data_IF_804985649668
#
_entry.id   IF_804985649668
#
_cell.length_a   1.000
_cell.length_b   1.000
_cell.length_c   1.000
_cell.angle_alpha   90.00
_cell.angle_beta   90.00
_cell.angle_gamma   90.00
#
_symmetry.space_group_name_H-M   'P 1'
#
loop_
_entity.id
_entity.type
_entity.pdbx_description
1 polymer ?
#
# COMPACT_ATOMS: atom_id res chain seq x y z
N UNK A 1 -5.84 -17.06 -12.89
CA UNK A 1 -7.21 -17.23 -12.75
C UNK A 1 -7.74 -18.83 -12.85
N UNK A 2 -6.86 -19.63 -13.22
CA UNK A 2 -7.49 -21.33 -13.00
C UNK A 2 -7.48 -21.59 -11.35
N UNK A 3 -6.30 -21.05 -10.89
CA UNK A 3 -6.17 -21.76 -9.02
C UNK A 3 -7.20 -21.57 -8.31
N UNK A 4 -8.20 -20.73 -8.70
CA UNK A 4 -8.80 -19.85 -7.93
C UNK A 4 -10.45 -21.34 -7.49
N UNK A 5 -10.66 -21.75 -8.73
CA UNK A 5 -11.83 -23.15 -9.34
C UNK A 5 -10.91 -24.06 -8.78
N UNK A 6 -9.64 -24.81 -8.30
CA UNK A 6 -9.31 -25.72 -8.04
C UNK A 6 -9.01 -26.65 -6.65
N UNK A 7 -10.41 -25.79 -5.60
CA UNK A 7 -10.85 -26.71 -5.04
C UNK A 7 -10.24 -26.17 -3.64
N UNK A 8 -9.14 -25.45 -3.21
CA UNK A 8 -8.97 -25.39 -2.02
C UNK A 8 -8.67 -23.57 -1.66
N UNK A 9 -9.87 -23.35 -1.32
CA UNK A 9 -9.88 -21.46 -1.27
C UNK A 9 -9.13 -21.38 0.07
N UNK A 10 -9.03 -22.32 1.26
CA UNK A 10 -8.85 -21.61 2.70
C UNK A 10 -6.93 -21.65 2.43
N UNK A 11 -6.52 -22.68 1.31
CA UNK A 11 -5.26 -22.76 1.54
C UNK A 11 -4.15 -21.16 0.59
N UNK A 12 -5.16 -20.85 -0.61
CA UNK A 12 -5.04 -19.95 -1.52
C UNK A 12 -5.10 -18.51 0.05
N UNK A 13 -6.11 -18.26 0.68
CA UNK A 13 -6.17 -17.28 1.41
C UNK A 13 -5.30 -17.43 2.64
N UNK A 14 -4.78 -18.48 3.06
CA UNK A 14 -4.11 -18.67 4.06
C UNK A 14 -2.52 -18.42 3.41
N UNK A 15 -2.29 -18.70 2.39
CA UNK A 15 -0.98 -17.81 1.71
C UNK A 15 -1.04 -17.14 1.79
N UNK A 16 -1.76 -16.33 0.97
CA UNK A 16 -1.76 -15.31 0.93
C UNK A 16 -2.57 -13.86 2.37
N UNK A 17 -1.97 -14.45 3.25
CA UNK A 17 -2.28 -14.06 4.87
C UNK A 17 -3.62 -13.14 4.89
N UNK A 18 -4.49 -13.66 4.05
CA UNK A 18 -6.19 -12.97 4.02
C UNK A 18 -6.99 -13.77 4.37
N UNK A 19 -8.45 -13.44 5.41
CA UNK A 19 -9.51 -13.89 5.74
C UNK A 19 -9.93 -14.20 4.70
N UNK A 20 -10.39 -15.80 4.40
CA UNK A 20 -11.46 -15.83 3.74
C UNK A 20 -13.19 -15.17 3.96
N UNK A 21 -13.66 -14.88 3.04
CA UNK A 21 -14.49 -13.80 2.99
C UNK A 21 -16.06 -15.09 3.44
N UNK A 22 -15.63 -16.31 2.84
CA UNK A 22 -17.02 -17.22 2.82
C UNK A 22 -17.02 -17.94 4.35
N UNK A 23 -16.10 -17.53 5.29
CA UNK A 23 -16.08 -17.71 6.99
C UNK A 23 -16.53 -16.67 7.74
N UNK A 24 -17.51 -15.60 7.11
CA UNK A 24 -17.81 -14.38 8.06
C UNK A 24 -19.08 -15.07 8.44
N UNK A 25 -19.07 -15.60 9.72
CA UNK A 25 -19.67 -15.94 10.55
C UNK A 25 -20.53 -14.60 11.18
N UNK A 26 -21.88 -14.65 10.81
CA UNK A 26 -22.71 -13.77 11.38
C UNK A 26 -22.32 -13.20 12.89
N UNK A 27 -21.44 -12.13 13.16
CA UNK A 27 -20.51 -12.50 14.70
C UNK A 27 -22.00 -11.14 14.79
N UNK A 28 -23.18 -11.83 15.68
CA UNK A 28 -23.04 -10.84 16.32
C UNK A 28 -23.25 -9.59 16.97
N UNK A 29 -23.72 -8.56 16.16
CA UNK A 29 -23.35 -7.28 17.37
C UNK A 29 -23.83 -7.05 18.41
N UNK A 30 -23.05 -7.34 19.41
CA UNK A 30 -23.39 -6.85 20.58
C UNK A 30 -23.14 -5.45 21.01
N UNK A 31 -24.44 -5.20 20.67
CA UNK A 31 -24.43 -3.64 21.19
C UNK A 31 -24.76 -3.65 22.39
N UNK A 32 -23.13 -3.36 23.49
CA UNK A 32 -23.43 -3.03 24.53
C UNK A 32 -23.24 -1.42 24.65
N UNK A 33 -24.15 -1.13 25.11
CA UNK A 33 -24.54 0.63 25.41
C UNK A 33 -23.54 0.84 26.76
N UNK A 34 -22.71 1.14 26.69
CA UNK A 34 -21.25 1.27 27.36
C UNK A 34 -21.15 2.64 27.03
N UNK A 35 -21.77 3.34 28.44
CA UNK A 35 -21.03 4.83 28.41
C UNK A 35 -19.82 5.08 27.93
N UNK A 36 -19.90 5.99 27.59
CA UNK A 36 -18.25 6.82 27.00
C UNK A 36 -17.10 6.46 27.99
N UNK A 37 -16.74 5.64 27.87
CA UNK A 37 -15.57 5.06 28.61
C UNK A 37 -14.54 5.44 28.22
N UNK A 38 -13.69 6.15 28.50
CA UNK A 38 -12.08 5.66 27.31
C UNK A 38 -11.54 4.72 28.08
N UNK A 39 -10.70 4.01 26.97
CA UNK A 39 -10.56 2.94 26.43
C UNK A 39 -8.75 3.23 26.64
N UNK A 40 -7.59 2.22 27.06
CA UNK A 40 -6.18 2.78 26.47
C UNK A 40 -6.19 2.05 25.81
N UNK A 41 -5.06 2.86 25.06
CA UNK A 41 -4.46 2.00 23.42
C UNK A 41 -3.14 1.17 24.23
N UNK A 42 -3.46 0.12 23.32
CA UNK A 42 -2.59 -1.45 24.05
C UNK A 42 -0.94 -0.69 22.96
N UNK A 43 -0.77 0.41 22.39
CA UNK A 43 0.19 0.93 22.16
C UNK A 43 0.62 1.95 22.93
N UNK A 44 0.47 3.06 22.93
CA UNK A 44 0.74 4.42 23.75
C UNK A 44 0.11 4.15 25.06
N UNK A 45 -0.50 3.63 24.97
CA UNK A 45 -0.92 3.21 26.95
C UNK A 45 -1.96 4.74 27.21
N UNK A 46 -2.62 5.56 26.07
CA UNK A 46 -3.44 6.95 26.49
C UNK A 46 -4.49 6.47 26.04
N UNK A 47 -5.65 7.31 26.88
CA UNK A 47 -6.60 6.83 27.06
C UNK A 47 -7.75 7.60 25.76
N UNK A 48 -8.22 7.01 25.46
CA UNK A 48 -9.16 7.44 23.94
C UNK A 48 -10.86 6.85 24.22
N UNK A 49 -11.44 8.11 23.36
CA UNK A 49 -12.72 7.79 23.70
C UNK A 49 -12.64 6.84 22.28
N UNK A 50 -14.06 6.02 22.41
CA UNK A 50 -14.20 4.64 21.30
C UNK A 50 -14.30 5.04 20.28
N UNK A 51 -14.41 5.91 19.79
CA UNK A 51 -14.66 6.80 18.58
C UNK A 51 -13.64 6.96 17.95
N UNK A 52 -12.40 6.97 18.44
CA UNK A 52 -10.63 7.01 18.11
C UNK A 52 -10.09 5.83 17.75
N UNK A 53 -10.75 5.24 17.78
CA UNK A 53 -9.85 3.66 18.04
C UNK A 53 -10.53 2.64 16.59
N UNK A 54 -9.62 2.26 15.84
CA UNK A 54 -9.69 1.45 14.58
C UNK A 54 -9.72 0.25 14.55
N UNK A 55 -10.45 -0.47 13.97
CA UNK A 55 -9.96 -1.90 14.67
C UNK A 55 -10.08 -2.84 12.89
N UNK A 56 -9.26 -3.67 12.54
CA UNK A 56 -9.19 -5.01 11.42
C UNK A 56 -10.41 -6.04 11.76
N UNK A 57 -10.79 -6.86 11.15
CA UNK A 57 -11.24 -7.89 11.30
C UNK A 57 -10.81 -9.08 11.94
N UNK A 58 -9.45 -8.93 12.18
CA UNK A 58 -8.59 -10.05 13.38
C UNK A 58 -9.46 -9.26 14.98
N UNK A 59 -9.70 -8.29 15.06
CA UNK A 59 -10.76 -7.36 15.90
C UNK A 59 -9.59 -7.16 17.11
N UNK A 60 -7.98 -6.36 16.60
CA UNK A 60 -7.54 -5.70 17.57
C UNK A 60 -7.64 -4.04 17.29
N UNK A 61 -7.64 -3.56 18.13
CA UNK A 61 -8.60 -2.18 17.93
C UNK A 61 -7.21 -1.25 18.46
N UNK A 62 -6.56 -0.27 17.99
CA UNK A 62 -5.57 0.89 18.44
C UNK A 62 -6.59 2.19 17.83
N UNK A 63 -5.73 3.27 18.81
CA UNK A 63 -6.19 4.70 18.45
C UNK A 63 -5.24 5.43 16.82
N UNK A 64 -6.29 5.72 16.40
CA UNK A 64 -5.98 6.28 15.11
C UNK A 64 -4.46 6.74 14.69
N UNK A 65 -4.16 7.62 15.96
CA UNK A 65 -2.40 8.06 15.61
C UNK A 65 -1.23 7.05 15.97
N UNK A 66 -1.52 6.09 16.73
CA UNK A 66 -0.72 4.63 16.80
C UNK A 66 -0.86 4.08 15.24
N UNK A 67 -1.99 4.26 14.44
CA UNK A 67 -2.14 3.73 12.90
C UNK A 67 -1.34 4.28 12.20
N UNK A 68 -1.51 5.89 12.19
CA UNK A 68 -1.21 6.47 11.61
C UNK A 68 0.55 6.59 11.83
N UNK A 69 0.79 6.42 12.90
CA UNK A 69 2.52 6.38 13.00
C UNK A 69 3.07 4.86 12.40
N UNK A 70 2.21 3.63 12.84
CA UNK A 70 3.09 2.68 12.45
C UNK A 70 2.92 2.24 10.75
N UNK A 71 1.75 3.07 10.15
CA UNK A 71 1.39 2.87 8.98
C UNK A 71 2.73 4.01 7.95
N UNK A 72 2.95 5.02 8.74
CA UNK A 72 3.95 6.21 8.09
C UNK A 72 5.46 5.53 8.29
N UNK A 73 5.89 4.45 9.57
CA UNK A 73 6.86 4.18 9.55
C UNK A 73 7.53 2.74 8.30
N UNK A 74 5.91 2.20 8.14
CA UNK A 74 6.56 0.50 7.62
C UNK A 74 6.62 1.00 5.71
N UNK A 75 5.53 2.28 5.49
CA UNK A 75 5.66 2.76 4.24
C UNK A 75 6.65 3.44 3.58
N UNK A 76 7.39 4.57 4.57
CA UNK A 76 8.81 5.02 4.61
C UNK A 76 10.09 4.37 4.20
N UNK A 77 9.85 3.98 5.81
CA UNK A 77 11.09 3.69 6.57
C UNK A 77 11.54 2.14 6.07
N UNK A 78 10.48 1.00 5.50
CA UNK A 78 10.41 -0.38 5.07
C UNK A 78 10.18 -0.65 3.77
N UNK A 79 9.14 0.49 3.14
CA UNK A 79 9.28 0.61 2.13
C UNK A 79 7.97 -0.50 1.41
N UNK A 80 7.10 -0.96 2.49
CA UNK A 80 6.26 -2.37 2.44
C UNK A 80 4.98 -1.47 2.15
N UNK A 81 4.44 -1.56 0.85
CA UNK A 81 3.18 -1.19 0.25
C UNK A 81 2.19 -2.36 0.74
N UNK A 82 2.39 -3.56 -0.27
CA UNK A 82 1.56 -4.77 -0.46
C UNK A 82 1.28 -5.53 0.88
N UNK A 83 2.01 -5.51 1.96
CA UNK A 83 2.07 -6.74 3.21
C UNK A 83 2.05 -5.90 4.46
N UNK A 84 1.64 -4.88 4.78
CA UNK A 84 1.68 -4.67 5.95
C UNK A 84 0.26 -5.21 6.70
N UNK A 85 1.00 -5.40 8.12
CA UNK A 85 0.21 -6.58 8.74
C UNK A 85 -0.37 -5.76 9.56
N UNK A 86 -1.02 -6.14 10.41
CA UNK A 86 -1.85 -5.54 12.02
C UNK A 86 -0.23 -5.51 12.95
N UNK A 87 -0.54 -4.53 13.64
CA UNK A 87 0.36 -3.93 14.58
C UNK A 87 0.11 -4.95 15.94
N UNK A 88 -0.77 -5.77 16.18
CA UNK A 88 -0.74 -6.74 17.02
C UNK A 88 0.22 -7.88 17.44
N UNK A 89 0.99 -7.95 18.43
CA UNK A 89 1.56 -9.24 18.83
C UNK A 89 1.03 -10.30 17.91
N UNK A 90 1.63 -11.26 17.42
CA UNK A 90 1.36 -12.74 16.81
C UNK A 90 0.26 -12.57 15.74
N UNK A 91 -0.30 -11.44 15.02
CA UNK A 91 -1.20 -10.99 14.31
C UNK A 91 -0.48 -10.88 12.50
N UNK A 92 -0.76 -11.77 11.91
CA UNK A 92 -0.27 -11.40 10.44
C UNK A 92 -1.83 -11.19 9.28
N UNK A 93 -2.22 -11.01 10.04
CA UNK A 93 -3.49 -10.32 9.13
C UNK A 93 -3.45 -9.00 8.23
N UNK A 94 -3.78 -9.02 7.21
CA UNK A 94 -3.32 -7.72 6.30
C UNK A 94 -3.85 -6.74 6.79
N UNK A 95 -3.71 -5.78 6.79
CA UNK A 95 -4.22 -4.04 6.53
C UNK A 95 -4.84 -3.93 4.95
N UNK A 96 -6.34 -3.43 4.95
CA UNK A 96 -6.91 -3.35 3.43
C UNK A 96 -6.19 -1.92 3.10
N UNK A 97 -6.17 -2.18 1.92
CA UNK A 97 -5.87 -0.52 0.75
C UNK A 97 -6.65 0.37 1.39
N UNK A 98 -8.01 0.29 1.66
CA UNK A 98 -8.58 1.47 1.58
C UNK A 98 -8.89 2.02 3.48
N UNK A 99 -9.03 1.22 4.44
CA UNK A 99 -8.29 1.25 5.96
C UNK A 99 -6.78 2.50 5.87
N UNK A 100 -5.71 1.60 4.75
CA UNK A 100 -4.66 2.61 5.26
C UNK A 100 -4.82 3.62 4.26
N UNK A 101 -5.89 4.37 3.47
CA UNK A 101 -5.93 5.39 3.26
C UNK A 101 -7.09 6.56 3.68
N UNK A 102 -7.01 5.66 4.45
CA UNK A 102 -8.15 6.60 5.75
C UNK A 102 -7.72 6.92 6.60
N UNK A 103 -6.70 5.97 7.44
CA UNK A 103 -5.94 6.45 8.24
C UNK A 103 -4.66 7.25 8.46
N UNK A 104 -3.92 6.78 7.41
CA UNK A 104 -3.20 8.06 7.04
C UNK A 104 -3.33 9.83 6.52
N UNK A 105 -2.95 10.44 7.48
CA UNK A 105 -2.92 12.05 7.20
C UNK A 105 -2.43 12.75 6.11
N UNK A 106 -1.11 12.35 5.96
CA UNK A 106 0.00 13.06 4.98
C UNK A 106 -0.03 12.55 3.55
N UNK A 107 -0.13 13.65 2.99
CA UNK A 107 -0.57 13.60 1.90
C UNK A 107 0.75 12.56 1.27
N UNK A 108 1.75 13.03 1.67
CA UNK A 108 3.33 12.22 0.76
C UNK A 108 3.69 11.35 1.22
N UNK A 109 3.19 10.43 2.38
CA UNK A 109 2.70 8.89 2.31
C UNK A 109 1.73 8.37 2.00
N UNK A 110 0.50 9.22 1.66
CA UNK A 110 -0.08 7.88 0.69
C UNK A 110 -0.15 8.47 -0.79
N UNK A 111 0.70 9.22 -1.26
CA UNK A 111 1.20 9.03 -2.15
C UNK A 111 2.54 7.98 -2.63
N UNK A 112 3.53 7.95 -1.60
CA UNK A 112 4.11 6.47 -1.70
C UNK A 112 3.74 5.52 -1.75
N UNK A 113 2.82 5.36 -0.24
CA UNK A 113 1.75 4.12 -0.53
C UNK A 113 1.12 3.25 -1.78
N UNK A 114 0.44 4.34 -2.72
CA UNK A 114 -0.01 4.40 -3.94
C UNK A 114 1.01 3.59 -4.76
N UNK A 115 2.11 4.50 -4.88
CA UNK A 115 3.16 4.07 -5.52
C UNK A 115 3.87 2.58 -5.57
N UNK A 116 3.66 2.14 -4.00
CA UNK A 116 4.54 0.64 -3.87
C UNK A 116 3.36 -0.14 -4.61
N UNK A 117 1.82 0.31 -3.79
CA UNK A 117 1.17 -0.82 -4.08
C UNK A 117 1.14 -0.79 -6.12
N UNK A 118 1.07 0.03 -6.47
CA UNK A 118 0.78 0.03 -8.01
C UNK A 118 2.09 -0.15 -8.81
N UNK A 119 3.15 -0.50 -8.12
CA UNK A 119 4.49 -0.54 -8.72
C UNK A 119 5.05 -1.53 -9.70
N UNK A 120 4.40 -3.21 -9.01
CA UNK A 120 4.31 -4.49 -9.50
C UNK A 120 3.12 -4.10 -11.36
N UNK A 121 2.10 -3.66 -11.10
CA UNK A 121 1.25 -3.87 -11.74
C UNK A 121 2.12 -2.50 -13.26
N UNK A 122 2.93 -1.35 -12.86
CA UNK A 122 3.65 -0.54 -13.49
C UNK A 122 4.66 -1.35 -14.53
N UNK A 123 5.65 -1.81 -13.56
CA UNK A 123 6.58 -2.43 -14.08
C UNK A 123 6.25 -4.03 -15.30
N UNK A 124 4.98 -4.46 -14.83
CA UNK A 124 5.10 -5.57 -15.90
C UNK A 124 3.91 -5.16 -17.19
N UNK A 125 3.59 -3.43 -17.15
CA UNK A 125 3.41 -3.41 -18.07
C UNK A 125 4.53 -2.62 -18.95
N UNK A 126 4.82 -2.96 -20.36
CA UNK A 126 5.47 -2.47 -21.03
C UNK A 126 5.39 -0.90 -21.41
N UNK A 127 4.27 -0.64 -21.26
CA UNK A 127 3.55 1.07 -21.80
C UNK A 127 3.93 1.84 -20.79
N UNK A 128 4.08 1.59 -19.40
CA UNK A 128 3.94 2.30 -18.36
C UNK A 128 5.70 2.62 -18.24
N UNK A 129 5.83 3.81 -17.48
CA UNK A 129 6.96 3.55 -16.55
C UNK A 129 7.14 5.09 -16.04
N UNK A 130 7.32 4.61 -14.58
CA UNK A 130 7.47 5.60 -13.86
C UNK A 130 8.44 6.95 -13.36
N UNK A 131 8.22 7.66 -13.60
CA UNK A 131 9.15 8.89 -13.75
C UNK A 131 10.59 8.59 -12.21
N UNK A 132 11.43 9.06 -12.78
CA UNK A 132 12.74 8.60 -12.55
C UNK A 132 12.98 9.76 -11.38
N UNK A 133 12.30 11.14 -11.44
CA UNK A 133 12.56 11.97 -10.04
C UNK A 133 12.26 11.64 -8.65
N UNK A 134 13.57 12.06 -7.67
CA UNK A 134 12.73 11.51 -6.45
C UNK A 134 11.36 12.82 -6.15
N UNK A 135 10.72 11.96 -4.89
CA UNK A 135 9.68 12.29 -4.91
C UNK A 135 8.54 12.58 -6.17
N UNK A 136 8.48 12.09 -6.94
CA UNK A 136 7.72 11.98 -7.94
C UNK A 136 7.27 10.70 -8.66
N UNK A 137 6.00 10.46 -8.06
CA UNK A 137 4.95 9.49 -8.60
C UNK A 137 4.01 9.57 -9.73
N UNK A 138 4.81 9.88 -10.56
CA UNK A 138 3.81 10.56 -11.40
C UNK A 138 4.39 8.67 -12.80
N UNK A 139 3.60 8.53 -13.49
CA UNK A 139 3.19 7.40 -14.39
C UNK A 139 3.19 8.11 -16.06
N UNK A 140 4.28 7.96 -17.16
CA UNK A 140 4.17 8.00 -18.68
C UNK A 140 3.95 7.09 -19.11
N UNK A 141 2.57 7.14 -20.03
CA UNK A 141 2.07 6.45 -20.60
C UNK A 141 2.10 6.55 -22.16
N UNK A 142 2.98 5.55 -22.54
CA UNK A 142 2.88 5.68 -23.88
C UNK A 142 2.35 4.44 -25.47
N UNK A 143 2.07 5.16 -26.23
CA UNK A 143 1.53 3.72 -27.27
C UNK A 143 2.33 2.81 -27.82
N UNK A 144 3.67 2.91 -27.86
CA UNK A 144 4.64 1.88 -28.33
C UNK A 144 5.73 2.41 -27.46
N UNK A 145 6.41 1.32 -27.08
CA UNK A 145 7.98 1.54 -26.19
C UNK A 145 8.88 1.82 -27.04
N UNK A 146 9.44 2.88 -27.42
CA UNK A 146 10.23 3.50 -27.97
C UNK A 146 11.45 4.36 -27.19
N UNK A 147 12.84 4.52 -28.04
CA UNK A 147 13.67 5.09 -26.95
C UNK A 147 13.71 7.01 -27.43
N UNK A 148 12.20 7.49 -27.29
CA UNK A 148 12.15 8.48 -27.14
C UNK A 148 11.97 9.41 -25.77
N UNK A 149 12.44 10.78 -25.76
CA UNK A 149 12.33 11.69 -24.87
C UNK A 149 10.69 11.69 -24.60
N UNK A 150 10.71 11.13 -23.26
CA UNK A 150 9.25 11.54 -22.17
C UNK A 150 9.45 12.59 -21.11
N UNK A 151 8.64 13.67 -21.26
CA UNK A 151 8.50 14.77 -20.47
C UNK A 151 7.63 14.50 -19.24
N UNK A 152 7.94 14.33 -18.07
CA UNK A 152 6.81 14.48 -16.90
C UNK A 152 6.41 15.41 -17.09
N UNK A 153 4.88 15.80 -15.51
CA UNK A 153 4.23 16.90 -15.21
C UNK A 153 5.09 17.58 -14.16
N UNK A 154 6.42 16.66 -13.74
CA UNK A 154 7.23 17.08 -13.07
C UNK A 154 8.43 17.99 -13.66
N UNK A 155 8.43 18.33 -15.00
CA UNK A 155 9.36 18.90 -15.76
C UNK A 155 10.68 18.02 -15.99
N UNK A 156 10.91 16.76 -15.34
CA UNK A 156 11.86 15.99 -15.72
C UNK A 156 11.51 15.27 -17.18
N UNK A 157 12.78 15.57 -18.11
CA UNK A 157 12.70 14.99 -19.34
C UNK A 157 13.92 13.69 -18.88
N UNK A 158 13.52 12.58 -19.73
CA UNK A 158 14.37 11.16 -19.36
C UNK A 158 13.86 10.02 -20.94
N UNK A 159 14.47 9.22 -21.05
CA UNK A 159 14.68 8.34 -22.28
C UNK A 159 13.62 7.11 -21.42
N UNK A 160 12.36 7.07 -21.93
CA UNK A 160 11.34 6.12 -21.95
C UNK A 160 11.71 4.46 -21.92
N UNK A 161 12.94 3.89 -22.54
CA UNK A 161 13.57 2.85 -22.87
C UNK A 161 14.28 2.50 -21.33
N UNK A 162 15.33 3.17 -21.20
CA UNK A 162 16.00 3.14 -20.08
C UNK A 162 15.67 3.42 -18.91
N UNK A 163 15.03 4.76 -18.87
CA UNK A 163 14.79 5.54 -17.39
C UNK A 163 15.54 6.54 -17.40
N UNK A 164 16.61 6.62 -17.81
CA UNK A 164 17.77 7.62 -17.85
C UNK A 164 17.59 8.94 -18.14
N UNK A 165 18.40 9.88 -17.96
CA UNK A 165 18.56 11.27 -18.61
C UNK A 165 18.34 10.45 -20.09
N UNK A 166 17.67 12.34 -20.53
CA UNK A 166 17.97 11.85 -22.21
C UNK A 166 18.94 12.06 -22.74
N UNK A 167 20.02 11.50 -23.24
CA UNK A 167 20.97 10.93 -23.60
C UNK A 167 21.50 10.86 -24.74
N UNK A 168 20.97 12.30 -26.19
CA UNK A 168 20.72 12.07 -27.40
C UNK A 168 22.18 12.55 -27.41
N UNK A 169 23.38 11.95 -28.28
CA UNK A 169 23.10 11.49 -29.78
C UNK A 169 23.73 9.91 -29.04
N UNK A 170 24.00 9.40 -27.44
CA UNK A 170 24.12 8.16 -27.75
C UNK A 170 22.89 7.14 -27.60
N UNK A 171 23.65 6.27 -27.76
CA UNK A 171 22.18 5.12 -27.27
C UNK A 171 21.89 4.40 -26.21
N UNK A 172 21.27 4.06 -25.47
CA UNK A 172 20.57 3.40 -24.29
C UNK A 172 21.59 2.52 -23.74
N UNK A 173 22.68 1.36 -24.87
CA UNK A 173 23.24 0.17 -24.26
C UNK A 173 24.47 1.10 -23.60
N UNK A 174 24.47 2.05 -24.13
CA UNK A 174 26.02 2.54 -23.70
C UNK A 174 25.95 3.46 -22.54
N UNK A 175 24.89 3.78 -22.57
CA UNK A 175 24.59 4.71 -21.22
C UNK A 175 24.94 4.17 -19.28
N UNK A 176 24.67 2.57 -19.72
CA UNK A 176 24.40 1.84 -18.91
C UNK A 176 25.39 1.50 -17.56
N UNK A 177 26.99 2.63 -18.21
CA UNK A 177 28.33 1.64 -17.99
C UNK A 177 28.86 2.65 -17.12
#
# INVERSE_FOLDING_TARGET
MERYFDGNLDKLFSECHVINPSKKSRTRLMNTRSSAQDLPCQICYLNYPNTYFTGLECGHKFCMQCWGDYLTTKIIEEGMGQTISCPAHSCDILVDDNTVMRLITESKVKLKYQHLITNSFVECNRLLKWCPAPDCHHVVKVQYPDAKPVRCTCGRQFCFNCGENWHDPVKCKVCHN
#
